data_IF_772977663666
#
_entry.id   IF_772977663666
#
_cell.length_a   1.000
_cell.length_b   1.000
_cell.length_c   1.000
_cell.angle_alpha   90.00
_cell.angle_beta   90.00
_cell.angle_gamma   90.00
#
_symmetry.space_group_name_H-M   'P 1'
#
loop_
_entity.id
_entity.type
_entity.pdbx_description
1 polymer ?
#
# COMPACT_ATOMS: atom_id res chain seq x y z
N UNK A 1 20.79 3.97 15.54
CA UNK A 1 20.25 3.19 14.43
C UNK A 1 19.83 4.03 13.22
N UNK A 2 19.67 3.96 12.14
CA UNK A 2 19.23 4.87 10.93
C UNK A 2 17.89 4.81 11.05
N UNK A 3 17.02 6.09 10.82
CA UNK A 3 16.02 6.01 10.82
C UNK A 3 15.79 5.82 9.84
N UNK A 4 14.31 4.93 10.23
CA UNK A 4 13.96 3.76 8.61
C UNK A 4 12.67 5.08 8.22
N UNK A 5 12.87 6.21 7.85
CA UNK A 5 11.83 6.93 7.71
C UNK A 5 11.94 7.90 5.82
N UNK A 6 10.84 7.98 5.27
CA UNK A 6 10.77 8.33 4.23
C UNK A 6 9.71 9.89 4.07
N UNK A 7 9.66 10.67 2.93
CA UNK A 7 9.30 11.39 2.25
C UNK A 7 9.14 11.82 1.07
N UNK A 8 7.94 11.30 0.34
CA UNK A 8 8.00 11.08 -1.43
C UNK A 8 6.81 12.04 -1.86
N UNK A 9 7.00 12.95 -2.56
CA UNK A 9 5.67 13.80 -3.09
C UNK A 9 5.62 13.16 -4.93
N UNK A 10 4.68 13.20 -5.13
CA UNK A 10 4.35 12.63 -7.14
C UNK A 10 3.54 13.68 -7.55
N UNK A 11 3.97 14.39 -8.41
CA UNK A 11 3.09 15.38 -9.38
C UNK A 11 2.50 14.65 -10.43
N UNK A 12 1.27 14.49 -11.45
CA UNK A 12 1.57 14.28 -12.43
C UNK A 12 0.22 15.05 -13.51
N UNK A 13 -0.27 14.88 -13.95
CA UNK A 13 -1.73 15.87 -14.87
C UNK A 13 -2.88 15.29 -14.16
N UNK A 14 -3.03 14.53 -13.49
CA UNK A 14 -4.20 13.63 -12.94
C UNK A 14 -4.07 13.54 -11.09
N UNK A 15 -2.89 13.36 -10.99
CA UNK A 15 -2.84 13.18 -9.21
C UNK A 15 -1.15 14.10 -8.99
N UNK A 16 -1.82 14.87 -7.40
CA UNK A 16 -0.65 15.47 -6.78
C UNK A 16 -0.89 14.75 -5.41
N UNK A 17 0.68 14.09 -5.13
CA UNK A 17 0.76 13.14 -3.61
C UNK A 17 1.70 13.41 -2.69
N UNK A 18 1.24 13.48 -1.31
CA UNK A 18 2.86 13.31 -0.50
C UNK A 18 2.37 12.11 0.15
N UNK A 19 3.37 11.22 0.51
CA UNK A 19 3.51 10.17 1.71
C UNK A 19 4.69 10.56 1.99
N UNK A 20 4.16 10.02 3.46
CA UNK A 20 5.18 10.29 4.63
C UNK A 20 5.34 8.49 5.36
N UNK A 21 6.41 7.94 5.25
CA UNK A 21 6.29 6.76 5.80
C UNK A 21 7.69 6.54 7.10
N UNK A 22 7.61 6.41 8.72
CA UNK A 22 8.33 5.57 9.27
C UNK A 22 8.00 4.35 9.66
N UNK A 23 8.74 3.37 9.35
CA UNK A 23 8.72 1.94 9.15
C UNK A 23 8.68 1.35 10.66
N UNK A 24 9.14 2.36 10.99
CA UNK A 24 9.52 1.68 12.68
C UNK A 24 8.47 2.35 13.85
N UNK A 25 7.63 2.61 13.13
CA UNK A 25 6.11 3.86 14.10
C UNK A 25 5.37 2.68 15.43
N UNK A 26 4.67 3.83 15.61
CA UNK A 26 3.44 3.18 16.45
C UNK A 26 2.03 2.88 15.92
N UNK A 27 1.86 2.92 14.50
CA UNK A 27 0.79 2.93 14.11
C UNK A 27 -0.02 3.71 13.92
N UNK A 28 0.45 5.13 13.68
CA UNK A 28 -0.02 6.54 14.08
C UNK A 28 -0.68 6.54 12.00
N UNK A 29 -1.58 7.01 12.31
CA UNK A 29 -1.59 7.27 10.79
C UNK A 29 -2.71 8.46 10.06
N UNK A 30 -2.39 9.69 9.22
CA UNK A 30 -3.22 10.49 8.40
C UNK A 30 -3.32 10.29 7.24
N UNK A 31 -4.95 10.11 6.73
CA UNK A 31 -4.85 9.40 5.38
C UNK A 31 -5.94 10.60 4.91
N UNK A 32 -5.86 10.69 3.71
CA UNK A 32 -7.02 11.57 2.62
C UNK A 32 -6.60 11.24 1.51
N UNK A 33 -7.31 10.15 0.56
CA UNK A 33 -7.45 10.27 -0.65
C UNK A 33 -8.84 10.89 -1.61
N UNK A 34 -9.41 11.11 -0.61
CA UNK A 34 -10.90 11.04 -1.20
C UNK A 34 -11.40 9.81 -1.72
N UNK A 35 -11.31 8.61 -1.44
CA UNK A 35 -11.76 7.87 -1.67
C UNK A 35 -11.65 6.96 -0.08
N UNK A 36 -13.17 6.96 0.84
CA UNK A 36 -13.18 6.94 1.74
C UNK A 36 -13.01 4.81 1.94
N UNK A 37 -13.09 4.30 1.41
CA UNK A 37 -12.89 2.80 1.82
C UNK A 37 -11.38 2.56 1.40
N UNK A 38 -11.01 3.49 0.72
CA UNK A 38 -9.67 3.50 0.49
C UNK A 38 -8.53 3.57 1.71
N UNK A 39 -8.83 4.64 2.03
CA UNK A 39 -8.31 5.65 3.37
C UNK A 39 -8.61 4.63 4.22
N UNK A 40 -9.81 3.66 4.67
CA UNK A 40 -10.29 3.01 5.63
C UNK A 40 -8.69 1.74 5.41
N UNK A 41 -8.21 1.03 4.50
CA UNK A 41 -7.65 0.24 4.05
C UNK A 41 -6.16 0.70 4.75
N UNK A 42 -5.92 2.02 4.45
CA UNK A 42 -4.39 2.98 4.34
C UNK A 42 -4.40 2.53 6.09
N UNK A 43 -5.53 3.31 6.81
CA UNK A 43 -5.66 3.60 8.13
C UNK A 43 -5.07 2.02 8.90
N UNK A 44 -5.79 1.06 8.38
CA UNK A 44 -6.09 -0.40 8.86
C UNK A 44 -4.53 -0.89 8.53
N UNK A 45 -3.85 -0.52 7.45
CA UNK A 45 -2.45 -1.21 7.00
C UNK A 45 -1.43 -0.40 7.87
N UNK A 46 -1.75 0.88 8.28
CA UNK A 46 -0.34 1.22 9.04
C UNK A 46 -0.95 0.72 10.48
N UNK A 47 -1.84 1.04 11.19
CA UNK A 47 -2.06 0.75 12.84
C UNK A 47 -1.55 -0.99 12.51
N UNK A 48 -2.30 -1.74 12.12
CA UNK A 48 -2.07 -3.49 11.63
C UNK A 48 0.00 -3.71 11.44
N UNK A 49 0.43 -2.67 10.89
CA UNK A 49 1.49 -2.92 10.20
C UNK A 49 2.48 -2.11 11.47
N UNK A 50 1.97 -1.66 12.48
CA UNK A 50 2.76 -0.46 13.07
C UNK A 50 3.77 0.69 12.24
N UNK A 51 3.36 1.48 10.95
CA UNK A 51 3.81 2.23 10.52
C UNK A 51 3.49 3.30 11.21
N UNK A 52 3.85 4.46 11.02
CA UNK A 52 3.12 6.01 11.23
C UNK A 52 3.45 6.30 9.41
N UNK A 53 2.36 6.67 8.86
CA UNK A 53 1.58 6.61 7.92
C UNK A 53 0.69 7.72 7.46
N UNK A 54 1.13 8.98 7.15
CA UNK A 54 0.93 10.29 6.45
C UNK A 54 0.64 9.97 4.78
N UNK A 55 -0.59 10.00 4.01
CA UNK A 55 -0.73 9.83 3.04
C UNK A 55 -2.20 11.29 2.23
N UNK A 56 -1.77 11.94 1.66
CA UNK A 56 -2.70 12.74 1.23
C UNK A 56 -2.57 12.94 -0.38
N UNK A 57 -3.95 13.07 -0.78
CA UNK A 57 -3.77 12.64 -2.61
C UNK A 57 -5.15 13.54 -3.13
N UNK A 58 -4.71 14.65 -3.69
CA UNK A 58 -5.38 15.46 -4.22
C UNK A 58 -5.48 14.98 -6.18
N UNK A 59 -6.31 13.95 -6.22
CA UNK A 59 -6.88 13.26 -7.67
C UNK A 59 -8.49 13.59 -8.26
N UNK A 60 -7.81 12.94 -9.81
CA UNK A 60 -9.39 13.26 -11.31
C UNK A 60 -10.21 12.31 -10.73
N UNK A 61 -11.01 12.26 -9.50
CA UNK A 61 -12.04 11.15 -8.34
C UNK A 61 -13.43 11.60 -9.76
N UNK A 62 -13.50 12.61 -10.45
CA UNK A 62 -14.46 12.98 -10.84
C UNK A 62 -14.64 12.29 -12.07
N UNK A 63 -13.50 11.48 -12.78
CA UNK A 63 -12.87 10.65 -13.52
C UNK A 63 -13.19 9.24 -13.37
N UNK A 64 -12.31 8.51 -12.38
CA UNK A 64 -12.77 6.96 -11.46
C UNK A 64 -11.79 7.25 -10.41
N UNK A 65 -11.74 6.25 -9.67
CA UNK A 65 -10.56 6.18 -8.70
C UNK A 65 -9.43 5.68 -9.04
N UNK A 66 -8.91 5.34 -9.83
CA UNK A 66 -7.48 4.38 -10.58
C UNK A 66 -6.64 5.29 -10.66
N UNK A 67 -6.69 6.17 -10.89
CA UNK A 67 -4.94 6.99 -11.21
C UNK A 67 -4.76 7.46 -9.56
N UNK A 68 -5.98 7.66 -9.04
CA UNK A 68 -5.66 7.94 -7.13
C UNK A 68 -5.69 7.06 -6.55
N UNK A 69 -6.12 5.74 -6.70
CA UNK A 69 -5.14 4.37 -6.28
C UNK A 69 -3.67 3.91 -6.34
N UNK A 70 -3.59 4.04 -7.89
CA UNK A 70 -2.11 3.34 -8.52
C UNK A 70 -1.48 4.39 -8.08
N UNK A 71 -1.09 5.63 -8.11
CA UNK A 71 -0.02 6.71 -7.97
C UNK A 71 0.02 6.96 -6.58
N UNK A 72 -1.13 6.92 -5.34
CA UNK A 72 -0.94 6.84 -3.90
C UNK A 72 0.06 5.09 -3.78
N UNK A 73 -0.32 4.03 -4.19
CA UNK A 73 0.56 2.63 -4.34
C UNK A 73 2.10 2.53 -4.73
N UNK A 74 1.97 3.65 -5.84
CA UNK A 74 3.72 3.48 -6.54
C UNK A 74 4.20 4.79 -5.57
N UNK A 75 3.65 5.85 -5.13
CA UNK A 75 4.10 6.49 -3.75
C UNK A 75 4.73 5.91 -2.82
N UNK A 76 3.84 5.27 -2.24
CA UNK A 76 4.21 4.14 -1.09
C UNK A 76 5.10 3.51 -1.35
N UNK A 77 5.13 2.62 -2.24
CA UNK A 77 6.10 1.48 -2.82
C UNK A 77 7.69 2.41 -2.66
N UNK A 78 7.55 4.04 -3.33
CA UNK A 78 9.37 4.52 -3.50
C UNK A 78 9.35 4.66 -2.03
N UNK A 79 8.41 4.99 -1.14
CA UNK A 79 9.02 5.60 -0.14
C UNK A 79 9.13 4.14 0.87
N UNK A 80 8.71 2.87 0.91
CA UNK A 80 9.05 2.04 1.48
C UNK A 80 10.50 1.67 0.85
N UNK A 81 10.85 1.73 -0.49
CA UNK A 81 12.25 1.71 -0.94
C UNK A 81 13.17 2.69 -0.60
N UNK A 82 12.55 3.74 -0.10
CA UNK A 82 14.27 4.77 0.79
C UNK A 82 13.76 4.53 2.13
N UNK A 83 12.85 4.24 2.98
CA UNK A 83 13.05 4.24 4.14
C UNK A 83 14.04 2.83 4.49
N UNK A 84 13.68 1.69 3.60
CA UNK A 84 14.31 0.66 4.01
C UNK A 84 15.75 0.50 3.20
N UNK A 85 16.17 1.38 2.59
CA UNK A 85 17.35 2.10 2.33
C UNK A 85 18.26 0.44 1.54
N UNK A 86 19.46 0.22 1.89
CA UNK A 86 20.36 -0.89 1.62
C UNK A 86 19.43 -2.11 2.36
N UNK A 87 18.45 -2.38 2.73
CA UNK A 87 17.87 -3.66 3.18
C UNK A 87 18.98 -3.86 4.51
N UNK A 88 19.60 -3.73 5.12
CA UNK A 88 19.91 -4.45 6.44
C UNK A 88 19.35 -4.65 7.48
N UNK A 89 19.31 -5.64 7.80
CA UNK A 89 18.92 -5.91 9.37
C UNK A 89 17.31 -5.90 9.40
N UNK A 90 17.00 -6.43 8.62
CA UNK A 90 15.41 -6.19 8.33
C UNK A 90 15.28 -7.70 8.10
N UNK A 91 13.95 -8.05 8.77
CA UNK A 91 13.60 -9.68 8.67
C UNK A 91 12.90 -9.79 6.90
N UNK A 92 13.58 -10.09 6.20
CA UNK A 92 12.95 -10.39 4.57
C UNK A 92 11.76 -11.05 4.31
N UNK A 93 11.85 -12.14 4.95
CA UNK A 93 10.59 -12.80 4.71
C UNK A 93 9.67 -12.61 6.43
N UNK A 94 8.23 -12.77 5.06
CA UNK A 94 7.14 -12.88 5.86
C UNK A 94 5.98 -13.15 5.48
N UNK A 95 4.99 -14.03 6.03
CA UNK A 95 3.41 -14.53 6.14
C UNK A 95 2.62 -13.71 6.81
N UNK A 96 1.33 -13.48 6.32
CA UNK A 96 -0.05 -13.11 7.79
C UNK A 96 -0.89 -14.61 6.66
N UNK A 97 -1.95 -14.56 7.69
CA UNK A 97 -3.60 -14.96 7.57
C UNK A 97 -4.14 -14.23 8.38
N UNK A 98 -4.95 -13.61 7.95
CA UNK A 98 -6.10 -12.60 8.32
C UNK A 98 -7.09 -13.49 8.23
N UNK A 99 -8.15 -13.80 9.26
CA UNK A 99 -9.74 -14.31 9.07
C UNK A 99 -10.73 -13.19 9.36
N UNK A 100 -11.55 -12.73 8.66
CA UNK A 100 -12.62 -11.84 8.95
C UNK A 100 -14.01 -12.94 8.56
N UNK A 101 -14.97 -13.40 9.29
CA UNK A 101 -16.10 -14.13 9.26
C UNK A 101 -15.64 -15.49 8.78
N UNK A 102 -16.47 -15.58 7.60
CA UNK A 102 -16.21 -16.71 6.56
C UNK A 102 -14.76 -16.35 5.39
N UNK A 103 -14.51 -15.32 5.50
CA UNK A 103 -12.81 -14.88 4.54
C UNK A 103 -11.85 -15.12 5.17
N UNK A 104 -10.89 -15.41 4.36
CA UNK A 104 -9.54 -15.51 5.05
C UNK A 104 -8.49 -14.77 3.85
N UNK A 105 -7.66 -13.92 4.20
CA UNK A 105 -6.63 -13.49 3.49
C UNK A 105 -5.38 -13.68 3.67
N UNK A 106 -5.03 -14.38 2.68
CA UNK A 106 -3.26 -14.95 2.98
C UNK A 106 -2.08 -14.14 2.05
N UNK A 107 -1.21 -13.89 2.72
CA UNK A 107 -0.18 -12.96 2.38
C UNK A 107 1.29 -13.43 2.23
N UNK A 108 2.11 -13.46 1.52
CA UNK A 108 3.51 -13.66 1.86
C UNK A 108 4.73 -13.02 1.21
N UNK A 109 5.56 -12.73 1.76
CA UNK A 109 6.21 -10.74 0.96
C UNK A 109 7.56 -11.82 1.47
N UNK A 110 8.81 -11.17 0.19
CA UNK A 110 9.85 -11.40 0.33
C UNK A 110 10.57 -9.66 -0.35
N UNK A 111 11.12 -8.93 0.69
CA UNK A 111 11.91 -7.96 0.48
C UNK A 111 13.20 -7.95 0.13
N UNK A 112 12.84 -8.74 -0.96
CA UNK A 112 14.39 -8.89 -2.26
C UNK A 112 14.86 -7.40 -3.01
N UNK A 113 14.25 -6.46 -3.46
CA UNK A 113 14.29 -5.50 -4.37
C UNK A 113 14.37 -6.65 -5.91
N UNK A 114 13.47 -7.50 -5.66
CA UNK A 114 12.90 -8.14 -7.06
C UNK A 114 11.31 -8.18 -7.11
N UNK A 115 10.54 -7.48 -7.99
CA UNK A 115 9.38 -7.19 -7.90
C UNK A 115 8.77 -7.70 -8.59
N UNK A 116 7.28 -8.81 -8.10
CA UNK A 116 6.50 -9.86 -8.97
C UNK A 116 5.63 -9.80 -7.90
N UNK A 117 4.31 -9.79 -8.21
CA UNK A 117 3.22 -9.87 -7.97
C UNK A 117 2.32 -11.06 -8.62
N UNK A 118 1.31 -11.69 -7.24
CA UNK A 118 0.57 -12.65 -7.75
C UNK A 118 -0.26 -12.52 -6.77
N UNK A 119 -1.85 -12.45 -7.33
CA UNK A 119 -3.00 -12.52 -6.55
C UNK A 119 -3.86 -13.58 -6.89
N UNK A 120 -4.25 -14.47 -6.04
CA UNK A 120 -5.32 -15.64 -6.12
C UNK A 120 -6.74 -15.04 -5.57
N UNK A 121 -7.54 -15.62 -6.32
CA UNK A 121 -9.16 -15.01 -5.98
C UNK A 121 -10.13 -13.92 -6.67
N UNK A 122 -10.81 -13.88 -6.24
CA UNK A 122 -12.39 -13.15 -6.77
C UNK A 122 -13.27 -12.25 -5.42
N UNK A 123 -12.99 -11.42 -6.20
CA UNK A 123 -14.31 -10.05 -5.36
C UNK A 123 -15.18 -10.45 -6.10
N UNK A 124 -16.18 -10.72 -4.90
CA UNK A 124 -17.59 -10.90 -5.04
C UNK A 124 -18.37 -9.66 -5.63
N UNK A 125 -18.05 -8.17 -5.03
CA UNK A 125 -18.85 -7.58 -5.40
C UNK A 125 -17.57 -6.23 -6.34
N UNK A 126 -18.22 -5.29 -7.05
CA UNK A 126 -17.82 -4.85 -8.13
C UNK A 126 -17.03 -3.46 -7.77
N UNK A 127 -17.50 -2.88 -6.71
CA UNK A 127 -17.12 -1.53 -5.73
C UNK A 127 -17.33 -2.04 -4.23
N UNK A 128 -16.48 -1.11 -3.15
CA UNK A 128 -16.99 -1.12 -2.03
C UNK A 128 -16.71 0.37 -1.54
N UNK A 129 -17.50 1.09 -0.96
CA UNK A 129 -17.23 2.64 -0.37
C UNK A 129 -16.65 3.33 -1.14
N UNK A 130 -16.73 3.22 -2.88
CA UNK A 130 -16.32 4.18 -3.61
C UNK A 130 -15.16 3.72 -4.25
N UNK A 131 -14.98 2.70 -3.90
CA UNK A 131 -13.29 2.02 -4.29
C UNK A 131 -13.86 1.19 -5.15
N UNK A 132 -13.57 0.85 -6.65
CA UNK A 132 -13.71 -0.35 -7.36
C UNK A 132 -12.83 -1.69 -7.13
N UNK A 133 -13.38 -2.91 -7.02
CA UNK A 133 -12.48 -4.13 -6.39
C UNK A 133 -11.35 -4.41 -7.23
N UNK A 134 -11.19 -4.35 -8.85
CA UNK A 134 -10.41 -4.67 -8.99
C UNK A 134 -9.14 -3.60 -8.85
N UNK A 135 -8.83 -2.63 -8.26
CA UNK A 135 -7.87 -1.56 -7.57
C UNK A 135 -7.65 -2.15 -6.45
N UNK A 136 -8.23 -3.43 -5.62
CA UNK A 136 -6.99 -3.91 -4.90
C UNK A 136 -5.68 -4.79 -5.50
N UNK A 137 -5.98 -4.81 -6.51
CA UNK A 137 -5.14 -6.15 -7.51
C UNK A 137 -4.15 -5.06 -7.92
N UNK A 138 -4.56 -3.68 -8.53
CA UNK A 138 -3.74 -2.61 -9.12
C UNK A 138 -3.17 -2.42 -8.37
N UNK A 139 -3.20 -2.17 -6.67
CA UNK A 139 -2.76 -1.22 -5.68
C UNK A 139 -1.66 -2.32 -5.19
N UNK A 140 -1.79 -3.58 -5.23
CA UNK A 140 -0.82 -4.72 -4.83
C UNK A 140 0.54 -4.71 -5.56
N UNK A 141 0.01 -4.53 -7.14
CA UNK A 141 1.28 -4.61 -7.61
C UNK A 141 1.96 -3.51 -7.89
N UNK A 142 1.28 -2.41 -8.08
CA UNK A 142 1.73 -0.96 -8.19
C UNK A 142 2.97 -0.74 -6.47
N UNK A 143 2.58 -1.39 -5.59
CA UNK A 143 3.52 -1.41 -4.20
C UNK A 143 4.54 -2.17 -4.53
N UNK A 144 4.23 -3.46 -5.07
CA UNK A 144 5.10 -4.41 -4.78
C UNK A 144 6.24 -4.05 -5.79
N UNK A 145 5.84 -3.88 -7.65
CA UNK A 145 6.82 -3.36 -8.01
C UNK A 145 7.99 -1.92 -7.38
N UNK A 146 7.18 -0.90 -6.85
CA UNK A 146 8.06 0.15 -6.44
C UNK A 146 8.56 0.15 -5.90
N UNK A 147 7.92 -0.89 -4.26
CA UNK A 147 8.57 -1.38 -3.25
C UNK A 147 9.61 -2.23 -3.48
N UNK A 148 9.96 -2.81 -4.15
CA UNK A 148 10.76 -4.10 -4.96
C UNK A 148 10.21 -5.34 -4.49
N UNK A 149 9.55 -5.83 -3.91
CA UNK A 149 8.80 -7.12 -3.11
C UNK A 149 8.50 -8.19 -4.18
N UNK A 150 8.66 -9.19 -3.65
CA UNK A 150 7.98 -10.54 -3.99
C UNK A 150 6.81 -10.56 -3.40
N UNK A 151 5.47 -10.61 -3.94
CA UNK A 151 4.25 -10.33 -2.81
C UNK A 151 3.21 -11.55 -3.94
N UNK A 152 2.88 -12.60 -2.68
CA UNK A 152 1.88 -13.12 -3.18
C UNK A 152 0.84 -13.05 -1.59
N UNK A 153 -0.98 -13.04 -2.58
CA UNK A 153 -1.92 -12.55 -1.81
C UNK A 153 -3.12 -13.52 -2.52
N UNK A 154 -3.81 -13.73 -1.54
CA UNK A 154 -5.04 -14.95 -1.84
C UNK A 154 -6.03 -15.06 -0.83
N UNK A 155 -6.86 -14.76 -1.44
CA UNK A 155 -8.68 -14.60 -0.89
C UNK A 155 -9.46 -15.94 -1.11
#
# INVERSE_FOLDING_TARGET
MTDRTAAVTRETAETDIEVTLDVDGDGDSTIDTGVGFFDHMLDSFSTHGLFDLTVTCDGDLEIDDHHTVEDVAITLGEAFTEALGDKRGIVRFADRKVPLDEAVASVVVDISGRPYYEFEGEFSQSEVGGMTSHMAKHFGRSLATNAGLTLHCAV
#
